data_IF_022405042683
#
_entry.id   IF_022405042683
#
_cell.length_a   1.000
_cell.length_b   1.000
_cell.length_c   1.000
_cell.angle_alpha   90.00
_cell.angle_beta   90.00
_cell.angle_gamma   90.00
#
_symmetry.space_group_name_H-M   'P 1'
#
loop_
_entity.id
_entity.type
_entity.pdbx_description
1 polymer ?
#
# COMPACT_ATOMS: atom_id res chain seq x y z
N UNK A 1 -31.60 -14.86 -20.51
CA UNK A 1 -30.08 -15.31 -20.20
C UNK A 1 -29.31 -14.18 -19.91
N UNK A 2 -29.09 -13.58 -19.67
CA UNK A 2 -28.75 -11.72 -19.82
C UNK A 2 -26.92 -11.64 -20.26
N UNK A 3 -26.91 -11.63 -21.64
CA UNK A 3 -25.11 -11.55 -21.85
C UNK A 3 -24.77 -10.51 -21.74
N UNK A 4 -23.71 -9.89 -20.52
CA UNK A 4 -22.50 -8.73 -20.06
C UNK A 4 -22.04 -8.98 -21.40
N UNK A 5 -22.40 -8.08 -22.58
CA UNK A 5 -21.18 -7.75 -23.92
C UNK A 5 -20.31 -6.85 -23.34
N UNK A 6 -19.10 -7.33 -22.63
CA UNK A 6 -17.72 -6.55 -22.50
C UNK A 6 -17.13 -6.02 -23.59
N UNK A 7 -17.20 -4.85 -24.14
CA UNK A 7 -16.22 -3.92 -24.74
C UNK A 7 -14.78 -4.00 -24.96
N UNK A 8 -14.38 -4.93 -25.47
CA UNK A 8 -12.68 -4.90 -25.13
C UNK A 8 -12.45 -3.44 -25.52
N UNK A 9 -12.76 -2.62 -25.90
CA UNK A 9 -12.25 -1.55 -26.53
C UNK A 9 -12.48 -0.73 -25.54
N UNK A 10 -13.12 -0.43 -24.79
CA UNK A 10 -13.44 0.58 -23.86
C UNK A 10 -12.55 0.14 -22.80
N UNK A 11 -11.20 1.02 -22.78
CA UNK A 11 -9.82 1.26 -21.92
C UNK A 11 -11.36 2.43 -21.33
N UNK A 12 -10.69 2.07 -19.53
CA UNK A 12 -11.64 3.07 -18.22
C UNK A 12 -10.73 4.41 -19.26
N UNK A 13 -11.36 5.26 -19.16
CA UNK A 13 -10.68 6.65 -18.99
C UNK A 13 -10.65 6.94 -17.50
N UNK A 14 -9.80 7.25 -16.88
CA UNK A 14 -10.17 8.02 -15.50
C UNK A 14 -8.61 8.83 -14.74
N UNK A 15 -9.23 9.88 -14.59
CA UNK A 15 -8.29 10.77 -13.99
C UNK A 15 -6.98 9.59 -12.95
N UNK A 16 -8.20 8.68 -12.71
CA UNK A 16 -6.25 7.48 -11.43
C UNK A 16 -6.07 6.79 -12.54
N UNK A 17 -6.20 7.02 -13.78
CA UNK A 17 -4.61 6.20 -14.81
C UNK A 17 -4.06 7.51 -15.36
N UNK A 18 -4.18 8.88 -15.21
CA UNK A 18 -3.30 9.89 -14.92
C UNK A 18 -2.00 9.42 -14.50
N UNK A 19 -0.81 9.05 -15.08
CA UNK A 19 0.63 9.33 -14.75
C UNK A 19 1.61 10.38 -14.15
N UNK A 20 0.55 11.12 -13.35
CA UNK A 20 1.36 12.16 -12.55
C UNK A 20 1.89 12.00 -11.47
N UNK A 21 3.46 12.02 -11.07
CA UNK A 21 4.35 11.77 -10.19
C UNK A 21 4.10 12.52 -8.91
N UNK A 22 3.59 12.05 -8.11
CA UNK A 22 3.67 12.88 -6.81
C UNK A 22 4.31 12.81 -5.94
N UNK A 23 4.77 13.63 -4.89
CA UNK A 23 5.46 13.24 -3.92
C UNK A 23 4.29 12.80 -2.54
N UNK A 24 4.76 12.32 -1.69
CA UNK A 24 3.78 11.71 -0.79
C UNK A 24 4.42 10.90 0.21
N UNK A 25 4.46 11.01 1.78
CA UNK A 25 5.04 10.58 2.67
C UNK A 25 4.63 9.09 3.46
N UNK A 26 5.31 8.40 3.67
CA UNK A 26 5.32 6.87 4.37
C UNK A 26 5.67 6.99 5.95
N UNK A 27 5.28 6.22 6.98
CA UNK A 27 5.57 5.46 8.10
C UNK A 27 6.30 4.82 7.95
N UNK A 28 7.59 4.45 8.56
CA UNK A 28 7.88 2.97 9.26
C UNK A 28 8.59 3.38 10.51
N UNK A 29 8.78 1.93 11.13
CA UNK A 29 8.90 1.98 12.90
C UNK A 29 10.53 2.59 12.52
N UNK A 30 10.82 3.12 13.44
CA UNK A 30 12.68 3.66 13.40
C UNK A 30 13.53 2.88 13.70
N UNK A 31 13.09 1.39 14.50
CA UNK A 31 13.79 0.07 14.50
C UNK A 31 14.09 -0.26 13.09
N UNK A 32 13.34 -0.56 12.48
CA UNK A 32 13.23 -1.13 10.76
C UNK A 32 13.92 -0.17 10.30
N UNK A 33 13.50 1.46 9.84
CA UNK A 33 14.76 2.27 9.31
C UNK A 33 16.06 1.96 10.17
N UNK A 34 16.51 1.73 10.53
CA UNK A 34 17.71 1.77 11.10
C UNK A 34 18.45 0.51 11.14
N UNK A 35 17.89 -0.56 10.84
CA UNK A 35 18.05 -1.83 10.11
C UNK A 35 18.95 -1.63 8.30
N UNK A 36 17.85 -1.25 8.14
CA UNK A 36 18.28 -0.70 6.55
C UNK A 36 19.63 0.26 6.31
N UNK A 37 20.65 -0.10 5.05
CA UNK A 37 21.61 0.20 4.90
C UNK A 37 20.74 1.79 3.78
N UNK A 38 21.79 2.28 3.39
CA UNK A 38 21.70 3.35 2.28
C UNK A 38 21.20 2.93 0.93
N UNK A 39 21.26 1.89 0.50
CA UNK A 39 20.93 1.37 -1.01
C UNK A 39 19.38 1.05 -0.64
N UNK A 40 19.23 0.35 0.15
CA UNK A 40 17.92 -0.75 1.15
C UNK A 40 16.73 0.90 1.10
N UNK A 41 17.40 1.98 2.03
CA UNK A 41 16.54 3.23 2.29
C UNK A 41 16.28 3.87 0.59
N UNK A 42 16.88 3.23 -0.47
CA UNK A 42 16.92 4.05 -1.63
C UNK A 42 15.42 3.43 -2.52
N UNK A 43 15.93 2.23 -2.25
CA UNK A 43 14.45 0.74 -2.77
C UNK A 43 12.98 1.27 -2.22
N UNK A 44 13.30 0.99 -0.85
CA UNK A 44 12.10 1.23 0.29
C UNK A 44 11.71 2.50 -0.76
N UNK A 45 11.84 3.48 -1.09
CA UNK A 45 11.14 4.50 -1.49
C UNK A 45 10.70 4.52 -2.71
N UNK A 46 10.90 3.44 -3.15
CA UNK A 46 10.12 2.30 -4.95
C UNK A 46 9.36 1.45 -4.38
N UNK A 47 9.46 1.16 -3.06
CA UNK A 47 8.81 -0.40 -2.86
C UNK A 47 7.76 -0.88 -3.24
N UNK A 48 6.69 0.48 -3.02
CA UNK A 48 5.24 0.95 -2.81
C UNK A 48 4.42 -0.05 -3.85
N UNK A 49 4.51 0.47 -5.24
CA UNK A 49 3.86 -0.20 -6.66
C UNK A 49 4.39 -1.86 -6.55
N UNK A 50 5.17 -2.14 -6.02
CA UNK A 50 5.71 -3.78 -6.20
C UNK A 50 4.66 -3.96 -5.26
N UNK A 51 4.85 -3.89 -4.14
CA UNK A 51 3.91 -4.20 -2.86
C UNK A 51 2.18 -4.70 -2.98
N UNK A 52 2.02 -3.34 -3.50
CA UNK A 52 0.97 -3.14 -4.05
C UNK A 52 1.08 -4.35 -5.36
N UNK A 53 1.53 -4.64 -6.61
CA UNK A 53 1.39 -5.79 -7.23
C UNK A 53 1.40 -6.86 -7.19
N UNK A 54 2.08 -7.35 -5.76
CA UNK A 54 2.11 -8.65 -5.22
C UNK A 54 1.02 -8.88 -4.21
N UNK A 55 0.65 -7.47 -3.30
CA UNK A 55 -0.56 -8.37 -2.48
C UNK A 55 -1.57 -7.58 -2.74
N UNK A 56 -2.06 -6.86 -3.56
CA UNK A 56 -3.39 -5.87 -3.22
C UNK A 56 -4.50 -7.30 -3.55
N UNK A 57 -4.49 -7.98 -4.54
CA UNK A 57 -5.68 -9.13 -4.59
C UNK A 57 -5.52 -9.85 -3.53
N UNK A 58 -4.31 -10.63 -2.63
CA UNK A 58 -4.89 -11.19 -1.27
C UNK A 58 -5.25 -10.15 -0.42
N UNK A 59 -5.05 -8.78 0.10
CA UNK A 59 -5.62 -7.80 0.48
C UNK A 59 -7.02 -7.60 -0.03
N UNK A 60 -7.31 -7.50 -1.14
CA UNK A 60 -8.88 -7.07 -1.52
C UNK A 60 -9.71 -8.58 -1.00
N UNK A 61 -9.21 -9.87 -1.09
CA UNK A 61 -9.72 -10.89 -0.30
C UNK A 61 -9.89 -11.25 1.00
N UNK A 62 -9.15 -10.46 1.80
CA UNK A 62 -8.90 -11.07 3.22
C UNK A 62 -10.15 -10.42 3.77
N UNK A 63 -9.86 -11.29 5.02
CA UNK A 63 -10.84 -10.17 6.34
C UNK A 63 -10.02 -8.96 6.84
N UNK A 64 -11.04 -8.10 7.68
CA UNK A 64 -10.49 -6.49 7.30
C UNK A 64 -9.37 -6.46 8.74
N UNK A 65 -8.24 -6.14 8.52
CA UNK A 65 -7.04 -5.82 9.60
C UNK A 65 -7.81 -5.20 10.97
N UNK A 66 -8.75 -4.46 10.71
CA UNK A 66 -9.30 -3.97 11.82
C UNK A 66 -10.97 -4.06 11.75
N UNK A 67 -12.08 -4.87 12.81
CA UNK A 67 -12.78 -5.10 12.46
C UNK A 67 -14.16 -3.90 13.55
N UNK A 68 -13.15 -2.78 14.00
CA UNK A 68 -13.83 -1.93 14.44
C UNK A 68 -14.24 -0.74 13.62
N UNK A 69 -15.56 -0.69 13.60
CA UNK A 69 -15.87 0.06 12.40
C UNK A 69 -16.34 1.30 13.37
N UNK A 70 -16.16 2.51 11.91
CA UNK A 70 -16.05 3.66 12.23
C UNK A 70 -14.35 4.17 12.93
N UNK A 71 -13.55 3.18 13.09
CA UNK A 71 -11.98 3.56 14.03
C UNK A 71 -11.25 3.11 13.11
N UNK A 72 -10.12 4.17 12.73
CA UNK A 72 -8.71 3.70 11.65
C UNK A 72 -7.53 3.45 12.93
N UNK A 73 -6.81 1.97 12.31
CA UNK A 73 -6.15 1.36 13.14
C UNK A 73 -5.01 2.12 12.57
N UNK A 74 -3.91 2.39 13.66
CA UNK A 74 -3.16 2.82 13.58
C UNK A 74 -1.30 2.02 13.70
N UNK A 75 -0.35 2.37 13.54
CA UNK A 75 1.04 1.30 13.95
C UNK A 75 1.46 2.00 15.42
N UNK A 76 0.46 0.91 16.21
CA UNK A 76 0.47 1.26 17.49
C UNK A 76 1.62 0.32 18.72
N UNK A 77 2.26 0.69 18.96
CA UNK A 77 3.38 -0.22 20.25
C UNK A 77 5.12 -0.59 19.17
N UNK A 78 4.71 0.64 18.27
CA UNK A 78 6.15 0.14 17.36
C UNK A 78 7.05 0.92 17.76
N UNK A 79 7.17 1.92 18.63
CA UNK A 79 7.87 3.12 19.50
C UNK A 79 7.76 4.11 18.37
N UNK A 80 8.87 4.67 18.04
CA UNK A 80 9.30 5.91 17.40
C UNK A 80 8.84 5.71 15.63
N UNK A 81 8.14 6.63 14.85
CA UNK A 81 8.27 6.29 13.63
C UNK A 81 9.21 7.32 12.93
N UNK A 82 9.81 6.53 11.71
CA UNK A 82 10.42 7.53 10.78
C UNK A 82 9.47 7.88 9.44
N UNK A 83 9.33 8.98 9.26
CA UNK A 83 9.04 9.76 8.04
C UNK A 83 9.76 9.63 7.28
N UNK A 84 9.68 9.05 5.79
CA UNK A 84 10.44 9.34 4.68
C UNK A 84 9.61 9.66 3.29
N UNK A 85 9.88 10.52 2.47
CA UNK A 85 9.51 10.57 1.46
C UNK A 85 9.29 9.59 0.11
N UNK A 86 8.02 9.88 -0.66
CA UNK A 86 8.24 8.82 -1.81
C UNK A 86 7.28 9.95 -3.11
N UNK A 87 8.16 8.97 -4.35
CA UNK A 87 7.39 9.30 -5.53
C UNK A 87 6.44 8.58 -5.79
N UNK A 88 5.44 8.85 -6.22
CA UNK A 88 4.36 7.58 -6.26
C UNK A 88 3.34 8.26 -7.85
N UNK A 89 3.17 7.48 -8.30
CA UNK A 89 1.90 7.77 -9.20
C UNK A 89 0.66 8.10 -8.42
N UNK A 90 -0.59 8.96 -8.89
CA UNK A 90 -1.53 9.52 -8.03
C UNK A 90 -2.66 7.83 -8.39
N UNK A 91 -2.74 7.10 -9.27
CA UNK A 91 -3.30 5.59 -9.22
C UNK A 91 -2.82 4.61 -8.07
N UNK A 92 -1.73 4.31 -8.23
CA UNK A 92 -1.18 3.64 -7.25
C UNK A 92 -0.81 3.97 -5.48
N UNK A 93 -0.87 5.75 -5.45
CA UNK A 93 -1.57 6.25 -3.86
C UNK A 93 -2.84 5.85 -3.35
N UNK A 94 -3.84 6.31 -5.06
CA UNK A 94 -5.08 6.37 -4.39
C UNK A 94 -5.73 4.71 -4.32
N UNK A 95 -4.90 3.64 -5.17
CA UNK A 95 -4.98 2.30 -4.86
C UNK A 95 -4.58 1.55 -3.07
N UNK A 96 -3.50 2.06 -2.92
CA UNK A 96 -2.98 2.42 -1.07
C UNK A 96 -4.47 2.93 -0.19
N UNK A 97 -4.11 4.27 -0.74
CA UNK A 97 -5.70 4.64 -0.13
C UNK A 97 -7.06 3.77 0.36
N UNK A 98 -7.79 2.88 -0.85
CA UNK A 98 -8.98 2.42 -0.79
C UNK A 98 -8.46 0.81 -0.07
N UNK A 99 -7.74 0.52 -0.60
CA UNK A 99 -7.11 -0.79 0.32
C UNK A 99 -7.57 -0.50 1.89
N UNK A 100 -6.66 0.51 2.41
CA UNK A 100 -6.49 1.10 3.85
C UNK A 100 -7.41 1.35 4.11
N UNK A 101 -9.02 1.61 3.67
CA UNK A 101 -9.89 2.26 4.06
C UNK A 101 -10.68 1.00 3.81
N UNK A 102 -11.02 0.12 2.87
CA UNK A 102 -11.30 -0.99 3.20
C UNK A 102 -11.02 -1.97 4.76
N UNK A 103 -9.73 -2.00 4.75
CA UNK A 103 -9.60 -2.70 5.87
C UNK A 103 -9.59 -2.06 7.33
N UNK A 104 -10.13 -0.52 7.40
CA UNK A 104 -10.01 0.11 8.44
C UNK A 104 -8.77 0.39 9.21
N UNK A 105 -7.64 0.80 7.92
CA UNK A 105 -6.46 0.88 9.22
C UNK A 105 -6.17 1.81 8.09
N UNK A 106 -4.83 3.01 8.45
CA UNK A 106 -4.09 4.17 7.70
C UNK A 106 -2.98 3.21 6.46
N UNK A 107 -2.71 4.16 5.67
CA UNK A 107 -2.23 4.16 4.41
C UNK A 107 -0.55 3.26 5.12
N UNK A 108 -0.14 4.08 6.18
CA UNK A 108 1.01 3.52 6.92
C UNK A 108 1.20 2.22 7.76
N UNK A 109 0.11 2.10 7.78
CA UNK A 109 -0.62 0.75 8.12
C UNK A 109 -0.42 -0.29 7.20
N UNK A 110 -1.25 -0.26 6.32
CA UNK A 110 -1.11 -0.83 5.38
C UNK A 110 -0.15 -1.26 5.07
N UNK A 111 0.87 0.07 4.11
CA UNK A 111 2.28 -0.43 4.08
C UNK A 111 3.09 -1.32 4.54
N UNK A 112 3.08 -0.74 6.02
CA UNK A 112 4.38 -1.91 7.04
C UNK A 112 3.82 -3.08 6.98
N UNK A 113 1.86 -3.17 7.04
CA UNK A 113 2.03 -4.95 6.85
C UNK A 113 2.61 -5.73 5.47
N UNK A 114 2.11 -4.78 4.27
CA UNK A 114 2.87 -5.34 3.38
C UNK A 114 3.98 -5.44 3.48
N UNK A 115 5.18 -4.74 3.87
CA UNK A 115 6.65 -4.77 4.34
C UNK A 115 6.49 -5.76 5.06
N UNK A 116 5.95 -6.14 5.88
CA UNK A 116 5.82 -7.74 7.16
C UNK A 116 5.52 -9.18 6.02
N UNK A 117 4.89 -8.38 5.35
CA UNK A 117 4.28 -10.10 4.53
C UNK A 117 5.37 -10.38 3.58
N UNK A 118 6.25 -9.60 3.11
CA UNK A 118 7.66 -9.31 2.35
C UNK A 118 8.66 -10.25 2.87
N UNK A 119 8.47 -9.89 4.17
CA UNK A 119 10.06 -10.45 4.99
C UNK A 119 9.57 -11.51 5.58
N UNK A 120 8.51 -12.13 5.85
CA UNK A 120 7.94 -13.16 5.70
C UNK A 120 7.89 -14.49 4.22
N UNK A 121 7.34 -14.04 3.25
CA UNK A 121 7.53 -14.38 1.82
C UNK A 121 9.20 -14.96 1.49
N UNK A 122 9.49 -14.29 2.18
CA UNK A 122 11.30 -14.68 1.69
C UNK A 122 12.16 -15.81 2.09
N UNK A 123 11.02 -16.47 2.95
CA UNK A 123 11.46 -17.75 3.84
C UNK A 123 10.71 -18.91 3.55
N UNK A 124 9.91 -18.94 2.17
CA UNK A 124 9.07 -20.07 1.36
C UNK A 124 9.66 -20.28 -0.01
#
# INVERSE_FOLDING_TARGET
MDILLFDEGQKIESVLIEGVVGTDSLLVPEVYWNRLDLQERKVLRNRLPLLLRKYSKQIASMTRLHNKAGKIKYNLGVGKMKKFSIRVHTGVWATLGVLAAAHGVSRCYLFNYMLWLDEQGDFL
#
